data_IF_806956960202
#
_entry.id   IF_806956960202
#
_cell.length_a   1.000
_cell.length_b   1.000
_cell.length_c   1.000
_cell.angle_alpha   90.00
_cell.angle_beta   90.00
_cell.angle_gamma   90.00
#
_symmetry.space_group_name_H-M   'P 1'
#
loop_
_entity.id
_entity.type
_entity.pdbx_description
1 polymer ?
#
# COMPACT_ATOMS: atom_id res chain seq x y z
N UNK A 1 -14.30 11.18 -92.97
CA UNK A 1 -15.00 11.90 -92.17
C UNK A 1 -14.53 11.32 -91.19
N UNK A 2 -14.20 12.20 -90.28
CA UNK A 2 -13.06 12.69 -88.96
C UNK A 2 -14.43 11.29 -87.77
N UNK A 3 -13.38 10.41 -87.01
CA UNK A 3 -13.38 10.24 -85.56
C UNK A 3 -12.76 9.54 -85.01
N UNK A 4 -12.20 9.47 -83.44
CA UNK A 4 -10.83 9.73 -83.42
C UNK A 4 -10.82 8.12 -81.91
N UNK A 5 -9.38 7.62 -81.60
CA UNK A 5 -8.67 6.59 -81.42
C UNK A 5 -8.92 7.33 -80.20
N UNK A 6 -9.50 6.39 -79.31
CA UNK A 6 -9.84 6.43 -77.47
C UNK A 6 -8.24 5.79 -76.88
N UNK A 7 -7.94 6.64 -76.08
CA UNK A 7 -6.51 6.00 -75.57
C UNK A 7 -6.55 4.98 -74.57
N UNK A 8 -6.38 3.54 -74.80
CA UNK A 8 -5.88 2.31 -73.71
C UNK A 8 -4.95 2.81 -72.51
N UNK A 9 -4.93 2.89 -72.13
CA UNK A 9 -3.66 3.23 -70.74
C UNK A 9 -3.14 1.65 -70.43
N UNK A 10 -2.58 1.69 -70.86
CA UNK A 10 -1.35 0.26 -70.20
C UNK A 10 -1.54 0.08 -68.70
N UNK A 11 -2.50 -0.09 -67.78
CA UNK A 11 -2.14 -0.88 -66.26
C UNK A 11 0.00 -1.84 -66.28
N UNK A 12 0.69 -1.23 -66.07
CA UNK A 12 1.76 -1.55 -65.76
C UNK A 12 1.72 -2.87 -64.56
N UNK A 13 1.49 -3.85 -64.99
CA UNK A 13 1.50 -5.11 -64.02
C UNK A 13 2.71 -5.36 -63.90
N UNK A 14 3.37 -4.60 -62.96
CA UNK A 14 4.90 -4.40 -62.81
C UNK A 14 5.22 -6.16 -63.14
N UNK A 15 6.22 -6.78 -63.29
CA UNK A 15 6.52 -8.05 -63.68
C UNK A 15 7.24 -8.24 -62.00
N UNK A 16 7.45 -9.40 -60.91
CA UNK A 16 7.97 -9.21 -60.08
C UNK A 16 9.18 -9.30 -60.27
N UNK A 17 9.87 -8.71 -59.60
CA UNK A 17 11.71 -8.89 -59.53
C UNK A 17 12.11 -10.21 -59.35
N UNK A 18 13.06 -11.05 -60.41
CA UNK A 18 13.52 -12.04 -59.97
C UNK A 18 14.07 -13.01 -58.64
N UNK A 19 14.45 -11.68 -57.87
CA UNK A 19 14.44 -11.97 -56.12
C UNK A 19 13.33 -11.96 -55.64
N UNK A 20 12.09 -11.77 -55.75
CA UNK A 20 11.25 -11.98 -55.01
C UNK A 20 10.57 -13.07 -55.30
N UNK A 21 10.75 -13.76 -56.80
CA UNK A 21 9.97 -15.58 -57.20
C UNK A 21 11.15 -15.97 -56.30
N UNK A 22 12.42 -15.75 -56.46
CA UNK A 22 13.46 -16.69 -55.73
C UNK A 22 12.93 -17.05 -54.80
N UNK A 23 13.09 -15.77 -53.93
CA UNK A 23 12.66 -15.61 -52.00
C UNK A 23 11.44 -16.76 -51.93
N UNK A 24 10.35 -16.71 -52.48
CA UNK A 24 8.69 -16.70 -52.29
C UNK A 24 9.23 -18.58 -52.78
N UNK A 25 9.66 -18.89 -53.75
CA UNK A 25 10.51 -20.08 -54.33
C UNK A 25 11.14 -21.04 -52.76
N UNK A 26 12.37 -20.10 -52.53
CA UNK A 26 13.18 -20.77 -51.23
C UNK A 26 12.57 -21.06 -50.15
N UNK A 27 11.45 -20.04 -49.47
CA UNK A 27 10.08 -19.63 -48.88
C UNK A 27 9.42 -21.28 -48.77
N UNK A 28 8.95 -21.93 -49.83
CA UNK A 28 7.81 -22.40 -50.29
C UNK A 28 8.41 -23.74 -49.70
N UNK A 29 9.82 -23.97 -50.79
CA UNK A 29 10.62 -25.16 -50.63
C UNK A 29 11.28 -25.47 -48.78
N UNK A 30 11.23 -24.51 -48.31
CA UNK A 30 12.06 -24.52 -46.65
C UNK A 30 10.42 -25.18 -46.33
N UNK A 31 9.05 -24.21 -46.47
CA UNK A 31 8.12 -24.78 -45.70
C UNK A 31 7.59 -25.73 -46.16
N UNK A 32 8.12 -26.46 -47.56
CA UNK A 32 7.37 -27.82 -47.53
C UNK A 32 8.39 -28.88 -47.12
N UNK A 33 9.51 -28.27 -46.61
CA UNK A 33 10.55 -29.58 -45.93
C UNK A 33 10.27 -29.41 -44.41
N UNK A 34 9.75 -28.58 -43.92
CA UNK A 34 9.16 -28.40 -42.51
C UNK A 34 8.25 -28.85 -42.46
N UNK A 35 6.99 -28.41 -43.38
CA UNK A 35 5.95 -29.69 -43.10
C UNK A 35 5.91 -30.94 -43.45
N UNK A 36 7.22 -31.65 -44.09
CA UNK A 36 7.26 -33.25 -44.59
C UNK A 36 7.93 -33.59 -43.51
N UNK A 37 9.14 -32.88 -42.70
CA UNK A 37 9.48 -33.05 -41.76
C UNK A 37 8.83 -33.62 -40.39
N UNK A 38 7.71 -32.21 -40.06
CA UNK A 38 6.76 -32.80 -39.02
C UNK A 38 5.82 -33.27 -39.20
N UNK A 39 5.08 -33.80 -40.81
CA UNK A 39 4.30 -34.79 -41.20
C UNK A 39 5.27 -36.54 -41.02
N UNK A 40 6.52 -36.42 -41.72
CA UNK A 40 6.98 -37.84 -41.17
C UNK A 40 7.31 -38.25 -39.33
N UNK A 41 7.55 -36.66 -38.72
CA UNK A 41 7.99 -37.23 -37.15
C UNK A 41 6.36 -37.31 -36.67
N UNK A 42 5.72 -36.82 -37.32
CA UNK A 42 4.01 -37.50 -36.42
C UNK A 42 3.59 -38.85 -36.73
N UNK A 43 4.22 -39.54 -38.20
CA UNK A 43 4.03 -40.72 -38.70
C UNK A 43 4.54 -41.41 -37.65
N UNK A 44 6.04 -41.22 -37.28
CA UNK A 44 6.71 -42.27 -36.83
C UNK A 44 6.35 -42.17 -35.36
N UNK A 45 6.10 -41.13 -34.68
CA UNK A 45 5.45 -41.44 -33.31
C UNK A 45 4.18 -41.56 -33.06
N UNK A 46 3.54 -42.26 -33.99
CA UNK A 46 2.12 -42.91 -33.99
C UNK A 46 0.98 -42.25 -33.61
N UNK A 47 0.79 -41.08 -34.55
CA UNK A 47 0.22 -40.28 -34.87
C UNK A 47 0.01 -39.17 -34.14
N UNK A 48 -0.75 -37.85 -34.71
CA UNK A 48 -0.85 -36.69 -34.49
C UNK A 48 -1.46 -36.34 -32.80
N UNK A 49 -1.68 -37.28 -32.37
CA UNK A 49 -2.15 -37.01 -30.93
C UNK A 49 -1.56 -37.77 -30.00
N UNK A 50 -0.48 -38.65 -30.30
CA UNK A 50 0.42 -38.91 -29.40
C UNK A 50 1.34 -38.12 -29.42
N UNK A 51 1.86 -37.40 -30.50
CA UNK A 51 2.52 -36.30 -30.40
C UNK A 51 2.20 -35.07 -30.05
N UNK A 52 0.92 -34.46 -29.93
CA UNK A 52 0.31 -33.64 -29.37
C UNK A 52 0.64 -34.00 -27.71
N UNK A 53 0.08 -35.11 -27.18
CA UNK A 53 0.20 -35.77 -25.80
C UNK A 53 1.51 -35.55 -25.31
N UNK A 54 2.42 -35.67 -26.02
CA UNK A 54 3.75 -35.33 -25.63
C UNK A 54 4.35 -33.86 -25.15
N UNK A 55 4.35 -33.21 -26.34
CA UNK A 55 4.03 -31.90 -26.27
C UNK A 55 3.69 -31.20 -25.21
N UNK A 56 2.22 -31.55 -25.33
CA UNK A 56 2.02 -31.01 -24.05
C UNK A 56 2.32 -31.29 -22.97
N UNK A 57 2.93 -32.72 -22.51
CA UNK A 57 3.38 -33.34 -21.28
C UNK A 57 4.80 -32.82 -20.62
N UNK A 58 6.04 -32.18 -21.95
CA UNK A 58 6.94 -31.71 -21.94
C UNK A 58 6.56 -29.81 -21.92
N UNK A 59 5.88 -29.75 -21.99
CA UNK A 59 5.54 -27.99 -22.21
C UNK A 59 5.21 -27.79 -20.75
N UNK A 60 4.02 -29.17 -20.52
CA UNK A 60 3.19 -29.09 -18.83
C UNK A 60 4.57 -28.65 -17.85
N UNK A 61 5.97 -29.70 -18.19
CA UNK A 61 6.96 -30.28 -17.44
C UNK A 61 8.02 -28.19 -17.49
N UNK A 62 7.98 -28.04 -18.67
CA UNK A 62 8.88 -26.71 -18.80
C UNK A 62 7.70 -25.35 -18.11
N UNK A 63 6.32 -25.52 -18.67
CA UNK A 63 5.34 -23.95 -17.98
C UNK A 63 6.10 -24.14 -16.17
N UNK A 64 5.64 -25.39 -15.68
CA UNK A 64 6.18 -25.44 -14.37
C UNK A 64 7.78 -24.80 -13.68
N UNK A 65 8.44 -24.98 -14.37
CA UNK A 65 9.89 -24.53 -14.26
C UNK A 65 10.29 -23.32 -14.79
N UNK A 66 9.42 -22.77 -15.61
CA UNK A 66 9.43 -21.50 -16.41
C UNK A 66 8.01 -20.63 -16.74
N UNK A 67 7.11 -20.74 -15.85
CA UNK A 67 6.00 -20.25 -15.65
C UNK A 67 6.28 -19.21 -14.57
N UNK A 68 7.07 -19.72 -13.71
CA UNK A 68 7.34 -18.84 -11.92
C UNK A 68 7.85 -17.51 -12.25
N UNK A 69 8.72 -16.79 -13.39
CA UNK A 69 9.09 -15.21 -13.33
C UNK A 69 7.99 -14.35 -14.35
N UNK A 70 7.07 -15.40 -14.94
CA UNK A 70 5.57 -14.59 -15.53
C UNK A 70 4.79 -14.64 -14.73
N UNK A 71 4.77 -15.39 -13.69
CA UNK A 71 3.82 -15.88 -12.85
C UNK A 71 3.80 -14.63 -11.34
N UNK A 72 5.20 -14.92 -10.84
CA UNK A 72 5.37 -12.90 -9.89
C UNK A 72 4.81 -11.65 -10.65
N UNK A 73 5.46 -11.58 -11.15
CA UNK A 73 4.55 -10.03 -11.89
C UNK A 73 2.99 -9.87 -11.62
N UNK A 74 2.66 -11.17 -12.23
CA UNK A 74 1.19 -11.08 -12.37
C UNK A 74 0.47 -11.83 -10.40
N UNK A 75 1.05 -11.61 -10.26
CA UNK A 75 0.57 -12.32 -8.43
C UNK A 75 0.71 -10.31 -7.65
N UNK A 76 1.91 -10.15 -8.09
CA UNK A 76 1.86 -8.62 -7.37
C UNK A 76 1.41 -7.57 -8.07
N UNK A 77 0.79 -7.62 -9.49
CA UNK A 77 -0.16 -6.77 -9.64
C UNK A 77 -1.17 -6.98 -9.67
N UNK A 78 -1.74 -8.42 -9.39
CA UNK A 78 -3.43 -8.49 -8.32
C UNK A 78 -3.17 -8.15 -7.24
N UNK A 79 -2.31 -8.85 -6.31
CA UNK A 79 -2.08 -8.04 -5.18
C UNK A 79 -2.25 -6.95 -4.85
N UNK A 80 -1.75 -5.61 -5.84
CA UNK A 80 -1.92 -3.97 -5.51
C UNK A 80 -3.20 -3.89 -5.95
N UNK A 81 -3.80 -4.65 -7.02
CA UNK A 81 -5.23 -3.96 -7.29
C UNK A 81 -6.14 -4.41 -6.09
N UNK A 82 -6.08 -5.97 -5.59
CA UNK A 82 -6.86 -6.55 -4.42
C UNK A 82 -6.53 -5.57 -3.08
N UNK A 83 -5.75 -5.25 -2.91
CA UNK A 83 -5.46 -4.23 -1.82
C UNK A 83 -5.34 -2.89 -2.12
N UNK A 84 -4.88 -2.55 -3.02
CA UNK A 84 -5.71 -1.44 -3.45
C UNK A 84 -6.88 -0.81 -3.44
N UNK A 85 -7.94 -1.51 -3.62
CA UNK A 85 -9.18 -1.55 -4.27
C UNK A 85 -10.12 -1.45 -2.21
N UNK A 86 -9.42 -2.50 -2.19
CA UNK A 86 -9.87 -3.11 -0.32
C UNK A 86 -9.13 -1.30 0.50
N UNK A 87 -8.14 -1.20 0.61
CA UNK A 87 -7.75 0.12 1.32
C UNK A 87 -8.06 1.50 1.28
N UNK A 88 -8.59 2.02 -0.32
CA UNK A 88 -9.11 3.08 -0.99
C UNK A 88 -10.72 2.70 -0.55
N UNK A 89 -11.29 1.61 -0.45
CA UNK A 89 -12.60 2.08 0.19
C UNK A 89 -13.07 2.04 1.50
N UNK A 90 -13.51 3.28 1.97
CA UNK A 90 -13.87 3.92 3.36
C UNK A 90 -14.60 2.52 4.49
N UNK A 91 -15.77 1.84 3.94
CA UNK A 91 -16.18 1.21 4.02
C UNK A 91 -15.37 -0.59 5.01
N UNK A 92 -14.52 -0.74 4.01
CA UNK A 92 -13.62 -1.58 4.36
C UNK A 92 -13.11 -1.27 5.77
N UNK A 93 -12.60 -0.41 5.93
CA UNK A 93 -12.06 0.30 7.35
C UNK A 93 -12.54 -0.14 8.89
N UNK A 94 -14.17 0.31 8.54
CA UNK A 94 -14.83 0.36 9.30
C UNK A 94 -14.67 -1.24 9.53
N UNK A 95 -15.58 -1.97 8.47
CA UNK A 95 -15.81 -3.72 8.65
C UNK A 95 -14.51 -4.06 9.09
N UNK A 96 -13.36 -4.19 8.66
CA UNK A 96 -12.48 -4.60 9.39
C UNK A 96 -12.06 -4.61 11.37
N UNK A 97 -12.18 -3.35 11.41
CA UNK A 97 -12.45 -2.80 12.63
C UNK A 97 -13.84 -3.54 13.47
N UNK A 98 -15.33 -3.33 12.80
CA UNK A 98 -16.41 -4.24 13.29
C UNK A 98 -16.17 -5.54 13.77
N UNK A 99 -15.58 -6.17 12.85
CA UNK A 99 -15.12 -7.58 12.71
C UNK A 99 -13.97 -7.90 13.90
N UNK A 100 -12.92 -6.89 13.75
CA UNK A 100 -12.45 -6.98 15.46
C UNK A 100 -13.03 -6.85 16.79
N UNK A 101 -14.09 -6.43 16.81
CA UNK A 101 -14.64 -5.74 17.76
C UNK A 101 -15.51 -7.16 18.30
N UNK A 102 -16.47 -7.26 16.97
CA UNK A 102 -17.33 -8.30 17.21
C UNK A 102 -16.77 -9.91 17.44
N UNK A 103 -15.71 -9.93 17.18
CA UNK A 103 -14.86 -11.32 17.64
C UNK A 103 -14.42 -11.30 18.88
N UNK A 104 -13.68 -10.10 19.50
CA UNK A 104 -14.08 -9.50 21.18
C UNK A 104 -15.13 -9.47 21.76
N UNK A 105 -16.24 -9.51 21.71
CA UNK A 105 -17.50 -9.57 22.22
C UNK A 105 -17.96 -10.48 21.89
N UNK A 106 -17.83 -11.37 21.06
CA UNK A 106 -17.81 -13.28 21.30
C UNK A 106 -16.74 -14.11 22.27
N UNK A 107 -15.91 -13.47 22.07
CA UNK A 107 -15.05 -14.23 23.12
C UNK A 107 -15.16 -13.90 24.69
N UNK A 108 -16.17 -12.22 24.80
CA UNK A 108 -16.56 -11.84 26.24
C UNK A 108 -15.33 -11.47 27.41
N UNK A 109 -15.59 -12.70 28.32
CA UNK A 109 -14.39 -12.39 29.82
C UNK A 109 -13.26 -13.43 29.72
N UNK A 110 -13.22 -14.22 28.22
CA UNK A 110 -12.49 -15.48 28.25
C UNK A 110 -10.99 -14.71 28.46
N UNK A 111 -10.43 -15.16 29.92
CA UNK A 111 -9.34 -14.46 30.58
C UNK A 111 -8.17 -14.81 29.40
N UNK A 112 -7.24 -13.72 29.10
CA UNK A 112 -6.16 -13.86 28.41
C UNK A 112 -6.52 -14.09 26.61
N UNK A 113 -7.65 -14.27 26.12
CA UNK A 113 -8.21 -14.34 24.79
C UNK A 113 -8.63 -12.85 23.84
N UNK A 114 -7.53 -12.87 22.83
CA UNK A 114 -7.40 -11.53 22.49
C UNK A 114 -7.62 -12.08 21.19
N UNK A 115 -8.59 -10.99 19.91
CA UNK A 115 -8.11 -10.98 18.79
C UNK A 115 -7.23 -10.54 17.85
N UNK A 116 -5.98 -10.65 17.62
CA UNK A 116 -5.37 -9.49 17.43
C UNK A 116 -4.41 -9.62 15.49
N UNK A 117 -5.65 -10.87 14.60
CA UNK A 117 -5.44 -10.61 13.00
C UNK A 117 -6.56 -10.68 12.56
N UNK A 118 -7.17 -10.37 11.30
CA UNK A 118 -7.87 -10.32 10.46
C UNK A 118 -6.92 -10.91 9.06
N UNK A 119 -7.78 -12.41 8.77
CA UNK A 119 -7.74 -12.25 6.75
C UNK A 119 -8.87 -12.11 6.27
N UNK A 120 -8.89 -11.59 5.36
CA UNK A 120 -10.59 -10.72 4.79
C UNK A 120 -10.54 -11.10 3.33
N UNK A 121 -11.17 -11.78 2.70
CA UNK A 121 -11.50 -11.98 1.26
C UNK A 121 -13.02 -11.64 0.90
N UNK A 122 -13.22 -11.14 -0.51
CA UNK A 122 -14.68 -10.88 -0.34
C UNK A 122 -15.63 -11.80 0.14
N UNK A 123 -15.66 -13.20 0.17
CA UNK A 123 -16.57 -13.64 0.91
C UNK A 123 -16.24 -14.58 2.30
N UNK A 124 -15.17 -14.29 3.11
CA UNK A 124 -15.32 -14.44 4.73
C UNK A 124 -14.43 -13.64 5.36
N UNK A 125 -14.23 -13.53 6.47
CA UNK A 125 -13.31 -13.11 7.38
C UNK A 125 -12.79 -13.94 8.37
N UNK A 126 -11.79 -14.04 8.56
CA UNK A 126 -11.13 -15.31 9.11
C UNK A 126 -9.86 -14.65 10.25
N UNK A 127 -10.47 -14.20 11.77
CA UNK A 127 -10.19 -13.95 12.58
C UNK A 127 -9.06 -14.62 13.25
N UNK A 128 -7.70 -14.13 13.79
CA UNK A 128 -6.43 -14.69 14.92
C UNK A 128 -6.75 -14.60 15.78
N UNK A 129 -6.69 -15.29 16.50
CA UNK A 129 -7.13 -15.02 18.72
C UNK A 129 -6.10 -15.80 19.36
N UNK A 130 -5.45 -14.85 19.84
CA UNK A 130 -4.13 -15.39 20.89
C UNK A 130 -5.25 -15.64 21.95
N UNK A 131 -4.99 -16.74 22.52
CA UNK A 131 -5.72 -17.57 23.79
C UNK A 131 -4.69 -18.74 24.21
N UNK A 132 -5.21 -19.19 25.52
CA UNK A 132 -4.48 -20.23 26.35
C UNK A 132 -4.98 -21.26 25.83
N UNK A 133 -6.16 -21.28 25.70
CA UNK A 133 -7.23 -22.08 24.98
C UNK A 133 -8.74 -21.49 24.50
N UNK A 134 -8.69 -21.75 23.20
CA UNK A 134 -10.08 -20.80 22.39
C UNK A 134 -11.31 -21.51 22.93
N UNK A 135 -12.13 -20.58 23.38
CA UNK A 135 -13.58 -21.27 23.56
C UNK A 135 -14.41 -21.64 22.37
N UNK A 136 -15.15 -22.28 22.56
CA UNK A 136 -16.37 -22.86 20.76
C UNK A 136 -16.49 -21.22 20.66
N UNK A 137 -16.88 -21.27 19.34
CA UNK A 137 -16.63 -20.14 18.58
C UNK A 137 -18.50 -19.96 18.59
N UNK A 138 -19.35 -18.44 19.28
CA UNK A 138 -20.53 -18.11 19.16
C UNK A 138 -21.27 -18.52 17.77
N UNK A 139 -22.39 -18.65 17.46
CA UNK A 139 -22.67 -18.07 16.53
C UNK A 139 -23.22 -16.23 15.89
N UNK A 140 -22.41 -15.91 15.18
CA UNK A 140 -22.31 -17.14 13.97
C UNK A 140 -20.75 -17.18 13.46
N UNK A 141 -19.72 -17.11 14.17
CA UNK A 141 -18.70 -17.35 14.10
C UNK A 141 -18.38 -19.21 13.65
N UNK A 142 -17.43 -19.52 13.50
CA UNK A 142 -16.84 -21.30 12.82
C UNK A 142 -15.91 -21.31 13.03
N UNK A 143 -15.40 -22.58 13.45
CA UNK A 143 -13.83 -23.02 14.03
C UNK A 143 -13.25 -22.57 12.77
N UNK A 144 -12.23 -22.20 12.69
CA UNK A 144 -11.13 -21.90 11.49
C UNK A 144 -10.54 -23.41 11.40
N UNK A 145 -11.01 -23.89 9.90
CA UNK A 145 -10.24 -24.64 9.32
C UNK A 145 -8.75 -25.52 9.27
N UNK A 146 -8.01 -24.56 9.74
CA UNK A 146 -6.46 -24.54 9.46
C UNK A 146 -5.96 -25.15 10.48
N UNK A 147 -4.81 -25.62 10.13
CA UNK A 147 -4.32 -26.24 11.06
C UNK A 147 -2.47 -25.19 11.81
N UNK A 148 -3.37 -23.87 11.73
CA UNK A 148 -2.72 -22.90 11.70
C UNK A 148 -2.53 -22.44 13.52
N UNK A 149 -2.52 -20.73 13.73
CA UNK A 149 -2.90 -20.02 14.77
C UNK A 149 -4.45 -20.13 15.24
N UNK A 150 -4.95 -20.60 16.27
CA UNK A 150 -5.98 -20.37 17.04
C UNK A 150 -7.23 -19.42 15.97
N UNK A 151 -8.12 -20.01 15.18
CA UNK A 151 -8.77 -18.73 14.27
C UNK A 151 -10.51 -18.96 14.27
N UNK A 152 -11.31 -18.03 14.63
CA UNK A 152 -12.22 -18.12 14.07
C UNK A 152 -13.14 -17.52 12.98
N UNK A 153 -13.85 -18.18 11.75
CA UNK A 153 -13.95 -17.81 10.59
C UNK A 153 -15.50 -17.12 10.34
N UNK A 154 -15.82 -16.42 9.68
CA UNK A 154 -17.17 -15.72 9.23
C UNK A 154 -17.52 -15.42 7.97
N UNK A 155 -18.26 -16.51 7.24
CA UNK A 155 -19.11 -16.51 5.74
C UNK A 155 -19.54 -14.65 5.80
N UNK A 156 -18.67 -14.04 4.87
CA UNK A 156 -19.62 -12.57 4.43
C UNK A 156 -19.89 -13.26 2.79
N UNK A 157 -21.24 -12.44 3.02
CA UNK A 157 -21.84 -12.62 1.52
C UNK A 157 -23.29 -13.16 1.27
N UNK A 158 -23.82 -13.68 2.73
CA UNK A 158 -25.80 -14.09 2.72
C UNK A 158 -26.15 -12.86 3.44
N UNK A 159 -27.68 -12.81 3.50
CA UNK A 159 -28.51 -11.77 4.01
C UNK A 159 -28.14 -11.68 4.86
N UNK A 160 -27.45 -12.67 6.06
CA UNK A 160 -26.79 -12.45 7.32
C UNK A 160 -25.74 -10.76 7.85
N UNK A 161 -27.00 -10.33 9.06
CA UNK A 161 -26.31 -8.92 8.99
C UNK A 161 -25.21 -9.31 9.53
N UNK A 162 -24.01 -8.33 9.56
CA UNK A 162 -22.62 -8.14 10.69
C UNK A 162 -23.17 -8.57 11.86
N UNK A 163 -22.30 -9.43 12.57
CA UNK A 163 -23.03 -9.78 14.06
C UNK A 163 -22.77 -8.41 14.89
N UNK A 164 -23.63 -7.81 15.12
CA UNK A 164 -23.88 -6.50 16.46
C UNK A 164 -22.49 -6.38 16.97
N UNK A 165 -21.93 -5.42 16.85
CA UNK A 165 -20.33 -5.52 17.61
C UNK A 165 -20.97 -4.77 18.90
N UNK A 166 -21.21 -5.46 19.65
CA UNK A 166 -21.20 -4.44 21.37
C UNK A 166 -19.37 -3.58 21.67
N UNK A 167 -19.48 -2.34 21.34
CA UNK A 167 -18.32 -1.57 21.46
C UNK A 167 -17.35 -2.40 23.03
N UNK A 168 -16.39 -2.64 23.24
CA UNK A 168 -15.21 -3.10 24.19
C UNK A 168 -15.74 -2.33 25.34
N UNK A 169 -16.54 -3.08 26.44
CA UNK A 169 -17.07 -2.82 27.48
C UNK A 169 -15.86 -2.84 28.35
N UNK A 170 -15.18 -1.12 28.78
CA UNK A 170 -13.81 -1.22 29.39
C UNK A 170 -12.85 -1.92 29.54
N UNK A 171 -11.57 -1.24 29.72
CA UNK A 171 -10.12 -1.21 29.54
C UNK A 171 -9.38 -1.98 28.23
N UNK A 172 -10.55 -2.49 26.92
CA UNK A 172 -9.21 -2.90 25.78
C UNK A 172 -9.51 -1.76 25.16
N UNK A 173 -8.41 -0.57 24.49
CA UNK A 173 -8.33 0.17 23.19
C UNK A 173 -9.15 -0.01 22.29
N UNK A 174 -9.58 1.04 21.50
CA UNK A 174 -10.50 0.13 19.82
C UNK A 174 -9.38 -0.20 19.06
N UNK A 175 -10.12 -1.51 18.02
CA UNK A 175 -8.74 -2.13 17.61
C UNK A 175 -8.03 -0.97 16.55
N UNK A 176 -7.00 -1.16 16.06
CA UNK A 176 -6.30 -0.17 15.08
C UNK A 176 -5.27 -1.30 14.06
N UNK A 177 -6.23 -1.96 13.39
CA UNK A 177 -5.94 -2.59 12.22
C UNK A 177 -5.14 -1.92 10.70
N UNK A 178 -4.03 -2.50 10.45
CA UNK A 178 -3.36 -2.21 9.80
C UNK A 178 -2.94 -3.32 8.83
N UNK A 179 -2.82 -3.03 7.56
CA UNK A 179 -2.82 -4.07 6.47
C UNK A 179 -1.02 -4.44 6.31
N UNK A 180 -1.18 -5.79 6.33
CA UNK A 180 0.44 -5.91 6.28
C UNK A 180 0.85 -6.87 5.07
N UNK A 181 0.26 -7.11 4.03
CA UNK A 181 0.72 -7.65 3.09
C UNK A 181 -1.14 -8.68 2.25
N UNK A 182 -0.97 -9.48 1.52
CA UNK A 182 -1.91 -10.94 0.98
C UNK A 182 -1.12 -12.25 1.51
N UNK A 183 -1.74 -13.17 1.64
CA UNK A 183 -1.92 -14.35 2.00
C UNK A 183 -2.92 -15.74 1.29
N UNK A 184 -3.08 -16.03 0.55
CA UNK A 184 -3.53 -16.98 0.38
C UNK A 184 -4.93 -16.24 -0.92
N UNK A 185 -4.73 -14.71 -1.37
CA UNK A 185 -5.67 -14.07 -2.01
C UNK A 185 -6.86 -13.23 -1.17
N UNK A 186 -6.26 -13.16 0.65
CA UNK A 186 -7.37 -13.24 1.69
C UNK A 186 -5.97 -11.54 2.03
N UNK A 187 -6.44 -9.94 2.06
CA UNK A 187 -5.87 -9.33 2.89
C UNK A 187 -5.66 -9.49 4.19
N UNK A 188 -4.32 -9.54 4.92
CA UNK A 188 -4.20 -9.50 5.73
C UNK A 188 -4.16 -8.37 6.93
N UNK A 189 -4.83 -8.14 7.98
CA UNK A 189 -4.92 -7.23 8.71
C UNK A 189 -3.98 -7.34 10.23
N UNK A 190 -3.39 -6.50 11.18
CA UNK A 190 -2.70 -6.89 11.79
C UNK A 190 -3.11 -5.85 13.16
N UNK A 191 -3.89 -6.17 14.21
CA UNK A 191 -4.64 -4.95 15.23
C UNK A 191 -3.19 -4.60 16.26
N UNK A 192 -2.74 -3.46 15.93
CA UNK A 192 -1.64 -2.44 16.50
C UNK A 192 -1.73 -2.45 17.88
N UNK A 193 -3.25 -2.52 18.16
CA UNK A 193 -3.48 -2.32 19.88
C UNK A 193 -3.97 -3.61 20.54
N UNK A 194 -3.89 -4.97 20.18
CA UNK A 194 -4.24 -5.77 20.33
C UNK A 194 -3.13 -6.93 21.40
N UNK A 195 -1.74 -6.17 21.26
CA UNK A 195 -0.94 -6.83 22.12
C UNK A 195 -0.08 -5.82 22.52
N UNK A 196 1.22 -6.31 22.32
CA UNK A 196 2.11 -5.22 22.60
C UNK A 196 2.73 -3.92 21.53
N UNK A 197 2.46 -2.80 22.10
CA UNK A 197 2.01 -1.85 20.91
C UNK A 197 2.67 -1.25 20.36
N UNK A 198 4.32 -2.08 21.30
CA UNK A 198 5.44 -1.34 20.21
C UNK A 198 6.07 -2.48 19.27
N UNK A 199 5.97 -2.03 18.27
CA UNK A 199 6.13 -3.43 17.05
C UNK A 199 7.30 -2.91 16.18
N UNK A 200 8.52 -3.41 15.82
CA UNK A 200 9.24 -3.82 15.52
C UNK A 200 9.69 -4.31 14.26
N UNK A 201 10.14 -3.59 12.96
CA UNK A 201 10.35 -4.21 11.45
C UNK A 201 11.58 -4.77 11.47
N UNK A 202 11.85 -5.89 11.06
CA UNK A 202 13.37 -6.22 10.92
C UNK A 202 13.52 -7.11 9.75
N UNK A 203 15.07 -7.42 9.37
CA UNK A 203 15.03 -8.04 7.89
C UNK A 203 15.60 -7.49 6.93
N UNK A 204 15.02 -7.81 5.81
CA UNK A 204 16.10 -6.61 4.85
C UNK A 204 15.98 -5.18 4.76
N UNK A 205 16.70 -5.08 4.74
CA UNK A 205 16.77 -3.05 4.80
C UNK A 205 15.96 -2.37 4.13
N UNK A 206 15.60 -2.65 2.34
CA UNK A 206 15.18 -1.94 1.60
C UNK A 206 13.19 -2.44 1.96
N UNK A 207 13.50 -3.84 2.49
CA UNK A 207 11.86 -4.47 2.03
C UNK A 207 11.14 -3.35 3.86
N UNK A 208 11.92 -3.70 4.69
CA UNK A 208 11.50 -3.06 6.01
C UNK A 208 11.21 -1.55 5.97
N UNK A 209 12.14 -0.56 5.43
CA UNK A 209 11.71 0.55 5.19
C UNK A 209 10.51 0.64 4.39
N UNK A 210 10.41 -0.15 3.22
CA UNK A 210 8.74 -0.06 2.71
C UNK A 210 7.73 -0.29 3.19
N UNK A 211 8.04 -1.59 4.16
CA UNK A 211 6.69 -1.79 4.75
C UNK A 211 6.67 -0.82 5.76
N UNK A 212 7.66 -0.60 7.11
CA UNK A 212 7.33 0.76 8.17
C UNK A 212 6.51 1.91 7.47
N UNK A 213 6.93 2.14 6.09
CA UNK A 213 6.24 3.55 6.00
C UNK A 213 5.18 3.09 5.30
N UNK A 214 4.65 1.55 4.44
CA UNK A 214 3.00 1.78 4.00
C UNK A 214 2.50 1.42 5.60
N UNK A 215 2.72 1.27 6.64
CA UNK A 215 2.13 1.04 7.83
C UNK A 215 1.60 2.33 8.30
N UNK A 216 2.67 3.40 8.58
CA UNK A 216 2.92 4.44 9.04
C UNK A 216 1.81 5.32 8.02
N UNK A 217 1.77 5.19 6.89
CA UNK A 217 1.48 5.92 5.56
C UNK A 217 -0.72 5.39 5.87
N UNK A 218 -0.41 4.33 6.53
CA UNK A 218 -1.95 3.41 6.44
C UNK A 218 -2.38 3.89 7.73
N UNK A 219 -1.89 4.11 8.91
CA UNK A 219 -2.40 5.11 9.91
C UNK A 219 -2.39 6.67 9.79
N UNK A 220 -1.85 7.45 9.58
CA UNK A 220 -1.69 8.76 8.94
C UNK A 220 -3.00 8.71 7.94
N UNK A 221 -4.29 7.99 7.77
CA UNK A 221 -5.05 8.24 6.65
C UNK A 221 -6.29 8.96 7.33
N UNK A 222 -7.01 9.40 6.91
CA UNK A 222 -7.97 10.07 7.57
C UNK A 222 -9.01 8.69 8.01
N UNK A 223 -9.70 9.22 9.41
CA UNK A 223 -10.43 8.00 9.85
C UNK A 223 -9.81 6.83 10.28
N UNK A 224 -8.42 7.03 10.75
CA UNK A 224 -8.08 6.24 11.43
C UNK A 224 -8.22 6.75 12.82
N UNK A 225 -8.33 8.12 13.18
CA UNK A 225 -8.53 8.04 14.87
C UNK A 225 -7.08 7.78 15.50
N UNK A 226 -6.33 8.21 14.65
CA UNK A 226 -4.58 8.25 15.27
C UNK A 226 -4.08 9.17 14.82
N UNK A 227 -2.85 9.99 15.78
CA UNK A 227 -2.21 11.03 15.20
C UNK A 227 -0.76 10.60 15.28
N UNK A 228 -0.23 10.34 14.32
CA UNK A 228 0.96 10.12 13.52
C UNK A 228 1.95 10.65 14.14
N UNK A 229 3.05 10.86 14.43
CA UNK A 229 4.32 11.34 14.81
C UNK A 229 5.41 10.51 14.12
N UNK A 230 6.57 11.10 12.86
CA UNK A 230 7.37 10.30 12.12
C UNK A 230 8.48 11.04 12.78
N UNK A 231 9.15 10.17 13.60
CA UNK A 231 10.63 10.82 13.98
C UNK A 231 11.57 10.83 12.81
N UNK A 232 12.55 11.88 13.11
CA UNK A 232 13.68 11.77 12.40
C UNK A 232 14.16 10.55 12.10
N UNK A 233 14.86 10.64 11.19
CA UNK A 233 15.85 9.35 10.52
C UNK A 233 14.83 8.16 9.94
N UNK A 234 13.79 8.36 9.32
CA UNK A 234 12.36 7.20 9.08
C UNK A 234 12.85 7.15 7.88
N UNK A 235 12.42 8.50 7.25
CA UNK A 235 12.28 8.83 6.30
C UNK A 235 13.55 9.85 5.31
N UNK A 236 14.39 9.35 4.10
CA UNK A 236 14.83 10.28 3.93
C UNK A 236 14.71 11.31 3.39
N UNK A 237 13.89 11.91 2.82
CA UNK A 237 12.99 12.95 2.54
C UNK A 237 11.79 13.86 3.27
N UNK A 238 11.93 13.07 4.69
CA UNK A 238 11.31 14.21 5.69
C UNK A 238 12.08 14.24 6.67
N UNK A 239 12.49 15.58 7.38
CA UNK A 239 13.24 15.57 8.44
C UNK A 239 11.97 15.67 10.49
N UNK A 240 11.61 14.56 10.57
CA UNK A 240 10.62 14.97 12.00
C UNK A 240 11.24 15.71 13.06
N UNK A 241 10.75 15.22 13.53
CA UNK A 241 10.85 15.75 15.32
C UNK A 241 12.25 14.72 15.84
N UNK A 242 13.34 15.72 16.16
CA UNK A 242 14.12 14.18 17.31
C UNK A 242 13.28 13.33 17.91
N UNK A 243 13.49 11.95 18.40
CA UNK A 243 12.92 10.84 18.77
C UNK A 243 12.76 11.18 20.51
N UNK A 244 13.80 11.94 21.35
CA UNK A 244 13.82 12.47 22.61
C UNK A 244 12.69 13.83 22.36
N UNK A 245 12.70 14.51 21.99
CA UNK A 245 11.41 15.52 22.06
C UNK A 245 10.18 14.79 21.65
N UNK A 246 10.21 14.17 21.61
CA UNK A 246 8.64 13.09 21.04
C UNK A 246 8.73 12.35 22.49
N UNK A 247 9.45 11.90 23.25
CA UNK A 247 9.41 11.13 23.79
C UNK A 247 8.88 12.04 25.27
N UNK A 248 9.67 13.55 25.19
CA UNK A 248 9.25 14.53 26.33
C UNK A 248 8.31 14.98 26.75
N UNK A 249 7.71 15.40 24.95
CA UNK A 249 6.24 15.62 24.64
C UNK A 249 5.39 14.66 25.82
N UNK A 250 5.39 13.29 24.90
CA UNK A 250 4.44 12.05 25.49
C UNK A 250 4.55 12.12 27.04
N UNK A 251 5.77 12.21 27.24
CA UNK A 251 5.90 11.99 28.64
C UNK A 251 5.12 13.03 29.51
N UNK A 252 5.07 14.37 28.84
CA UNK A 252 4.68 15.15 30.07
C UNK A 252 2.99 15.38 29.81
N UNK A 253 2.36 15.24 28.70
CA UNK A 253 1.00 15.08 28.33
C UNK A 253 0.59 14.12 27.77
N UNK A 254 0.30 12.83 28.75
CA UNK A 254 0.03 11.14 28.77
C UNK A 254 -1.61 11.21 27.92
N UNK A 255 -1.58 11.12 26.12
CA UNK A 255 -2.29 11.69 25.41
C UNK A 255 -3.61 10.55 26.18
N UNK A 256 -4.76 11.41 26.64
CA UNK A 256 -5.73 10.79 27.54
C UNK A 256 -6.87 11.94 28.27
N UNK A 257 -6.80 13.10 28.17
CA UNK A 257 -7.94 14.27 28.80
C UNK A 257 -9.04 13.50 28.13
N UNK A 258 -10.05 12.60 28.01
CA UNK A 258 -11.17 12.40 27.09
C UNK A 258 -11.90 14.43 26.77
N UNK A 259 -11.86 14.40 26.09
CA UNK A 259 -12.58 16.21 25.40
C UNK A 259 -13.66 15.98 25.99
N UNK A 260 -14.01 17.09 27.31
CA UNK A 260 -14.89 17.23 27.98
C UNK A 260 -16.53 16.58 27.33
N UNK A 261 -16.54 16.77 25.91
CA UNK A 261 -17.63 16.57 24.84
C UNK A 261 -18.06 15.00 24.44
N UNK A 262 -17.32 14.16 25.11
CA UNK A 262 -17.46 12.84 25.13
C UNK A 262 -16.59 12.32 24.06
N UNK A 263 -15.46 12.78 23.43
CA UNK A 263 -14.78 12.18 22.40
C UNK A 263 -14.07 11.59 22.89
N UNK A 264 -13.73 10.20 21.78
CA UNK A 264 -12.80 9.27 22.04
C UNK A 264 -11.64 9.57 22.24
N UNK A 265 -10.44 9.07 23.10
CA UNK A 265 -9.24 9.34 23.65
C UNK A 265 -8.21 8.67 22.05
N UNK A 266 -7.58 10.19 21.33
CA UNK A 266 -6.80 10.06 20.22
C UNK A 266 -5.67 9.72 20.47
N UNK A 267 -5.56 7.89 19.88
CA UNK A 267 -4.05 7.36 20.33
C UNK A 267 -3.61 8.12 19.15
N UNK A 268 -1.99 8.02 20.00
CA UNK A 268 -0.89 8.63 19.60
C UNK A 268 0.31 7.33 18.78
N UNK A 269 0.80 7.41 17.32
CA UNK A 269 1.28 6.46 16.71
C UNK A 269 2.59 7.30 16.81
N UNK A 270 3.75 6.90 17.39
CA UNK A 270 5.35 6.83 17.47
C UNK A 270 5.89 6.30 16.11
N UNK A 271 6.68 6.49 15.33
CA UNK A 271 7.47 5.86 14.37
C UNK A 271 8.68 6.40 14.41
N UNK A 272 9.92 5.55 14.24
CA UNK A 272 10.71 5.68 14.78
C UNK A 272 12.19 4.49 14.29
N UNK A 273 13.00 5.42 13.87
CA UNK A 273 14.47 4.26 13.34
C UNK A 273 15.16 4.17 14.63
N UNK A 274 15.94 2.85 14.75
CA UNK A 274 17.43 2.43 15.50
C UNK A 274 16.85 3.22 16.74
N UNK A 275 16.25 3.08 17.68
CA UNK A 275 16.39 3.46 19.25
C UNK A 275 17.36 3.25 20.15
N UNK A 276 18.00 4.19 20.71
CA UNK A 276 18.24 3.61 21.80
C UNK A 276 18.36 2.78 22.51
N UNK A 277 18.97 1.95 23.42
CA UNK A 277 18.26 1.14 24.63
C UNK A 277 17.27 2.06 25.54
N UNK A 278 18.04 3.19 25.97
CA UNK A 278 17.59 3.99 26.74
C UNK A 278 16.11 4.90 26.05
N UNK A 279 16.34 5.25 25.15
CA UNK A 279 14.62 5.22 23.98
C UNK A 279 13.96 4.31 24.12
N UNK A 280 14.06 2.86 23.81
CA UNK A 280 13.49 1.54 23.68
C UNK A 280 12.93 1.65 25.28
N UNK A 281 13.38 1.73 26.37
CA UNK A 281 12.70 1.51 27.87
C UNK A 281 11.65 2.82 27.68
N UNK A 282 11.87 4.02 27.54
CA UNK A 282 10.72 5.13 27.68
C UNK A 282 9.26 4.69 26.76
N UNK A 283 10.15 4.44 25.31
CA UNK A 283 8.59 3.68 24.53
C UNK A 283 8.22 2.65 25.21
N UNK A 284 8.71 1.15 25.43
CA UNK A 284 8.44 0.53 26.38
C UNK A 284 6.95 0.96 27.41
N UNK A 285 7.31 2.21 28.60
CA UNK A 285 6.60 2.64 29.41
C UNK A 285 5.25 3.12 28.69
N UNK A 286 5.69 4.04 27.95
CA UNK A 286 4.61 4.94 26.84
C UNK A 286 3.66 3.77 26.57
N UNK A 287 4.22 3.06 25.85
CA UNK A 287 2.98 1.95 24.96
C UNK A 287 2.36 1.18 26.22
N UNK A 288 2.85 0.88 27.56
CA UNK A 288 1.88 0.00 28.62
C UNK A 288 0.81 0.91 29.03
N UNK A 289 1.05 2.46 28.67
CA UNK A 289 -0.36 3.45 29.12
C UNK A 289 -1.77 2.70 27.93
N UNK A 290 -1.68 2.40 27.26
CA UNK A 290 -2.15 1.98 26.15
C UNK A 290 -2.85 3.11 24.98
N UNK A 291 -2.13 4.43 25.60
CA UNK A 291 -2.37 5.65 24.82
C UNK A 291 -1.64 5.69 23.45
N UNK A 292 -0.55 4.68 23.46
CA UNK A 292 0.71 5.31 22.38
C UNK A 292 0.69 4.42 22.01
N UNK A 293 0.90 3.31 20.16
CA UNK A 293 1.24 2.81 19.25
C UNK A 293 2.87 3.43 18.69
N UNK A 294 3.64 2.46 18.92
CA UNK A 294 5.00 2.44 18.15
C UNK A 294 5.38 1.52 17.49
N UNK A 295 6.05 1.84 16.07
CA UNK A 295 6.62 1.12 14.95
C UNK A 295 8.00 1.43 14.57
N UNK A 296 8.93 0.68 14.87
CA UNK A 296 10.44 0.86 15.22
C UNK A 296 10.66 0.30 13.94
N UNK A 297 11.83 1.04 13.10
CA UNK A 297 12.70 0.37 12.09
C UNK A 297 13.94 -0.24 13.34
N UNK A 298 13.98 -1.86 12.61
CA UNK A 298 15.03 -2.96 13.43
C UNK A 298 14.74 -3.28 14.83
N UNK A 299 15.28 -3.90 15.58
CA UNK A 299 15.12 -4.01 17.02
C UNK A 299 14.93 -3.07 17.80
N UNK A 300 14.45 -3.51 18.90
CA UNK A 300 14.14 -2.87 19.72
C UNK A 300 14.59 -3.65 21.34
N UNK A 301 15.05 -3.43 22.75
CA UNK A 301 14.95 -4.04 23.70
C UNK A 301 14.14 -3.76 24.67
N UNK A 302 12.36 -4.11 24.26
CA UNK A 302 11.72 -3.80 25.10
C UNK A 302 10.71 -5.44 24.50
N UNK A 303 9.71 -5.44 25.47
CA UNK A 303 8.49 -6.19 25.15
C UNK A 303 7.47 -5.99 23.55
N UNK A 304 7.86 -6.56 22.25
CA UNK A 304 7.31 -5.83 21.49
C UNK A 304 6.89 -7.52 20.15
N UNK A 305 5.89 -7.21 18.95
CA UNK A 305 5.87 -7.85 18.29
C UNK A 305 7.07 -7.69 16.86
N UNK A 306 7.55 -8.59 16.08
CA UNK A 306 8.45 -8.55 15.22
C UNK A 306 8.34 -9.21 14.07
N UNK A 307 7.89 -8.03 13.14
CA UNK A 307 7.15 -8.25 12.02
C UNK A 307 8.33 -8.44 10.77
N UNK A 308 9.14 -9.45 10.61
CA UNK A 308 10.26 -10.05 9.99
C UNK A 308 10.27 -10.12 8.27
N UNK A 309 10.67 -9.35 7.63
CA UNK A 309 10.83 -8.82 5.83
C UNK A 309 12.20 -9.10 5.29
N UNK A 310 11.61 -9.85 4.41
CA UNK A 310 12.52 -10.91 3.62
C UNK A 310 13.20 -9.77 2.33
N UNK A 311 13.85 -9.81 1.51
CA UNK A 311 14.34 -8.80 0.45
C UNK A 311 12.92 -9.40 -0.83
N UNK A 312 11.95 -10.23 -0.71
CA UNK A 312 10.95 -10.36 -1.61
C UNK A 312 9.95 -9.59 -1.33
N UNK A 313 9.96 -9.16 -0.36
CA UNK A 313 8.57 -8.35 0.36
C UNK A 313 7.82 -9.63 0.88
N UNK A 314 8.34 -10.53 2.03
CA UNK A 314 7.40 -11.58 2.50
C UNK A 314 7.65 -11.29 3.79
N UNK A 315 6.51 -10.48 4.61
CA UNK A 315 6.33 -10.56 5.58
C UNK A 315 6.01 -12.16 6.99
N UNK A 316 6.78 -12.11 7.66
CA UNK A 316 6.29 -12.78 8.91
C UNK A 316 6.77 -12.73 10.23
N UNK A 317 5.45 -13.25 10.98
CA UNK A 317 5.93 -12.97 12.35
C UNK A 317 5.89 -14.55 12.88
N UNK A 318 6.69 -15.54 13.38
CA UNK A 318 6.21 -16.71 13.74
C UNK A 318 5.72 -16.88 14.91
N UNK A 319 5.93 -15.72 15.89
CA UNK A 319 4.82 -15.78 17.08
C UNK A 319 3.30 -15.43 17.22
N UNK A 320 3.16 -14.27 16.08
CA UNK A 320 1.98 -14.41 15.52
C UNK A 320 1.13 -15.68 14.66
N UNK A 321 1.69 -16.31 13.94
CA UNK A 321 1.35 -17.11 13.19
C UNK A 321 0.99 -16.33 11.71
N UNK A 322 1.78 -15.23 11.42
CA UNK A 322 1.60 -14.54 10.39
C UNK A 322 2.71 -14.70 9.28
N UNK A 323 1.93 -14.66 8.11
CA UNK A 323 2.96 -15.28 7.07
C UNK A 323 1.95 -14.30 5.60
N UNK A 324 2.72 -13.08 4.88
CA UNK A 324 2.34 -12.37 4.03
C UNK A 324 3.03 -11.65 2.95
N UNK A 325 2.66 -11.46 1.76
CA UNK A 325 3.16 -10.98 0.64
C UNK A 325 3.21 -9.71 0.98
N UNK A 326 4.01 -8.31 1.31
CA UNK A 326 3.79 -7.04 1.66
C UNK A 326 4.41 -6.33 0.13
N UNK A 327 5.14 -7.03 -0.68
CA UNK A 327 5.66 -6.26 -1.65
C UNK A 327 4.41 -5.62 -2.68
N UNK A 328 3.49 -5.84 -2.79
CA UNK A 328 2.59 -5.20 -3.62
C UNK A 328 1.54 -3.99 -2.50
N UNK A 329 1.98 -4.06 -0.86
CA UNK A 329 1.28 -2.82 0.06
C UNK A 329 1.83 -1.47 -0.58
N UNK A 330 3.08 -1.26 -0.52
CA UNK A 330 3.55 0.59 -0.82
C UNK A 330 2.64 0.48 -2.21
N UNK A 331 2.76 0.18 -3.43
CA UNK A 331 1.82 1.05 -3.96
C UNK A 331 0.58 0.90 -4.17
N UNK A 332 -0.21 -0.24 -3.22
CA UNK A 332 -1.40 -0.26 -2.82
C UNK A 332 -1.99 1.28 -2.11
N UNK A 333 -1.07 1.25 -0.93
CA UNK A 333 -1.18 2.61 0.00
C UNK A 333 -1.13 3.78 -0.54
N UNK A 334 -0.06 3.46 -1.19
CA UNK A 334 -0.16 5.21 -2.26
C UNK A 334 -1.26 5.51 -3.20
N UNK A 335 -1.62 4.05 -3.92
CA UNK A 335 -3.16 4.73 -4.67
C UNK A 335 -4.01 4.80 -3.67
N UNK A 336 -4.23 4.21 -2.34
CA UNK A 336 -5.13 4.38 -1.81
C UNK A 336 -5.59 6.04 -1.16
N UNK A 337 -3.86 6.69 -0.99
CA UNK A 337 -3.96 7.97 0.06
C UNK A 337 -4.12 8.49 -1.02
N UNK A 338 -3.93 8.38 -2.58
CA UNK A 338 -3.85 9.54 -3.83
C UNK A 338 -5.99 9.39 -3.68
N UNK A 339 -6.63 8.40 -3.66
CA UNK A 339 -7.64 8.11 -3.91
C UNK A 339 -8.58 9.11 -2.65
N UNK A 340 -8.01 9.30 -1.40
CA UNK A 340 -8.67 10.01 -0.23
C UNK A 340 -8.41 11.26 -0.50
N UNK A 341 -6.86 11.91 -1.27
CA UNK A 341 -6.63 13.20 -1.60
C UNK A 341 -7.58 13.41 -2.24
N UNK A 342 -8.05 12.68 -3.50
CA UNK A 342 -9.05 13.01 -4.58
C UNK A 342 -10.64 12.77 -4.74
N UNK A 343 -10.90 12.67 -3.49
CA UNK A 343 -12.23 13.01 -2.39
C UNK A 343 -12.15 13.62 -1.38
N UNK A 344 -11.27 14.32 -0.74
CA UNK A 344 -11.11 15.27 -0.33
C UNK A 344 -11.29 16.57 -1.35
N UNK A 345 -10.33 17.00 -2.23
CA UNK A 345 -10.46 17.73 -3.34
C UNK A 345 -12.12 17.56 -3.40
N UNK A 346 -12.77 16.79 -3.97
CA UNK A 346 -14.49 16.98 -4.60
C UNK A 346 -15.48 17.55 -3.34
N UNK A 347 -15.25 16.94 -2.01
CA UNK A 347 -15.88 17.34 -1.11
C UNK A 347 -15.77 18.79 -1.07
N UNK A 348 -14.53 19.26 -1.06
CA UNK A 348 -14.22 21.26 -0.92
C UNK A 348 -14.96 21.81 -2.19
N UNK A 349 -14.92 20.98 -2.86
CA UNK A 349 -15.54 21.87 -4.54
C UNK A 349 -16.78 21.74 -4.54
N UNK A 350 -17.27 21.23 -3.98
CA UNK A 350 -19.16 20.81 -3.64
C UNK A 350 -19.67 21.25 -2.74
N UNK A 351 -18.45 22.40 -1.84
CA UNK A 351 -19.18 23.44 -1.26
C UNK A 351 -20.17 24.51 -2.09
N UNK A 352 -21.48 24.75 -1.35
CA UNK A 352 -21.52 26.18 -2.37
C UNK A 352 -20.82 27.15 -2.04
N UNK A 353 -20.65 27.72 -3.13
CA UNK A 353 -19.76 29.27 -2.71
C UNK A 353 -21.42 30.11 -2.34
N UNK A 354 -21.57 30.42 -1.02
CA UNK A 354 -21.93 31.75 -0.81
C UNK A 354 -22.37 32.63 -1.94
N UNK A 355 -23.85 32.36 -2.15
CA UNK A 355 -24.48 33.59 -3.06
C UNK A 355 -23.84 34.59 -2.78
N UNK A 356 -22.71 35.44 -3.31
CA UNK A 356 -23.12 36.63 -2.62
C UNK A 356 -24.22 37.64 -2.96
N UNK A 357 -24.57 37.92 -1.50
CA UNK A 357 -26.04 37.69 -1.33
C UNK A 357 -25.83 39.61 -1.70
N UNK A 358 -26.58 39.50 -2.72
CA UNK A 358 -27.32 41.41 -3.57
C UNK A 358 -27.17 41.64 -2.19
N UNK A 359 -26.02 42.91 -2.23
CA UNK A 359 -25.79 44.29 -1.00
C UNK A 359 -27.42 44.90 -0.71
N UNK A 360 -28.21 44.53 0.76
CA UNK A 360 -29.34 45.67 0.38
C UNK A 360 -28.76 46.71 -0.16
N UNK A 361 -29.04 47.79 -1.20
CA UNK A 361 -29.11 48.96 -1.44
C UNK A 361 -29.49 50.00 -0.64
N UNK A 362 -28.61 50.57 0.07
CA UNK A 362 -29.06 51.53 1.27
C UNK A 362 -29.79 52.44 0.38
N UNK A 363 -31.27 53.25 1.26
CA UNK A 363 -31.66 54.30 0.38
C UNK A 363 -31.20 55.60 0.79
N UNK A 364 -31.11 56.18 -0.37
CA UNK A 364 -30.85 57.63 -0.84
C UNK A 364 -31.47 58.43 0.07
N UNK A 365 -30.13 59.42 0.48
CA UNK A 365 -30.96 60.93 1.24
C UNK A 365 -29.72 61.56 0.19
N UNK A 366 -30.38 63.14 0.44
CA UNK A 366 -29.75 64.05 -0.17
C UNK A 366 -28.48 64.58 -0.01
N UNK A 367 -27.69 65.18 -0.86
CA UNK A 367 -26.86 66.22 -1.43
C UNK A 367 -26.90 67.49 -0.58
N UNK A 368 -25.95 67.61 0.34
CA UNK A 368 -24.63 68.11 0.16
C UNK A 368 -24.76 69.89 0.70
N UNK A 369 -24.04 70.30 0.85
CA UNK A 369 -22.51 70.91 0.01
C UNK A 369 -21.13 71.20 1.13
N UNK A 370 -19.64 70.91 1.07
CA UNK A 370 -18.65 71.86 1.21
C UNK A 370 -17.35 71.64 0.74
N UNK A 371 -16.86 71.65 -0.57
CA UNK A 371 -15.27 72.44 -0.77
C UNK A 371 -14.71 72.83 -0.15
N UNK A 372 -13.65 71.35 -0.92
CA UNK A 372 -12.60 72.17 -1.68
C UNK A 372 -10.95 71.28 -1.77
N UNK A 373 -10.74 71.08 -3.20
CA UNK A 373 -9.88 70.61 -4.12
C UNK A 373 -8.32 72.32 -3.58
N UNK A 374 -7.35 71.57 -4.27
CA UNK A 374 -6.84 71.22 -5.60
C UNK A 374 -5.60 70.11 -5.29
N UNK A 375 -5.41 68.81 -6.14
CA UNK A 375 -4.89 68.65 -7.41
C UNK A 375 -3.34 68.33 -7.39
N UNK A 376 -2.56 67.86 -8.57
CA UNK A 376 -2.93 66.42 -8.66
C UNK A 376 -1.03 65.81 -8.68
N UNK A 377 -0.93 64.77 -9.47
CA UNK A 377 0.51 64.53 -10.25
C UNK A 377 1.18 62.94 -9.65
N UNK A 378 1.66 62.32 -10.62
CA UNK A 378 0.84 60.81 -11.54
C UNK A 378 1.42 59.70 -10.86
N UNK A 379 0.97 58.60 -12.02
CA UNK A 379 1.23 57.12 -12.19
C UNK A 379 2.37 57.03 -13.30
N UNK A 380 3.26 56.07 -13.35
CA UNK A 380 3.88 55.48 -13.76
C UNK A 380 4.73 54.48 -13.16
N UNK A 381 5.33 52.72 -13.66
CA UNK A 381 4.94 52.35 -15.24
C UNK A 381 5.51 50.99 -14.86
N UNK A 382 4.77 49.87 -15.46
CA UNK A 382 5.65 48.89 -15.52
C UNK A 382 6.70 48.66 -16.54
N UNK A 383 7.81 48.12 -16.21
CA UNK A 383 8.64 47.10 -16.61
C UNK A 383 9.25 45.39 -16.15
N UNK A 384 9.10 44.83 -16.57
CA UNK A 384 9.58 43.97 -17.75
C UNK A 384 10.93 43.63 -17.20
N UNK A 385 11.03 42.46 -17.07
CA UNK A 385 12.34 41.12 -17.92
C UNK A 385 13.95 41.99 -17.68
N UNK A 386 15.04 41.67 -17.33
CA UNK A 386 15.59 40.13 -17.74
C UNK A 386 16.47 39.36 -16.82
N UNK A 387 17.19 39.06 -16.89
CA UNK A 387 18.41 37.50 -16.44
C UNK A 387 20.07 37.88 -16.48
N UNK A 388 20.85 37.58 -15.61
CA UNK A 388 21.70 37.39 -15.57
C UNK A 388 22.73 36.48 -14.02
N UNK A 389 22.63 35.47 -13.96
CA UNK A 389 23.98 34.88 -14.37
C UNK A 389 24.66 34.96 -14.01
N UNK A 390 26.21 34.36 -13.59
CA UNK A 390 26.89 33.57 -12.96
C UNK A 390 27.37 33.82 -11.47
N UNK A 391 27.59 33.29 -10.33
CA UNK A 391 28.66 32.29 -10.93
C UNK A 391 28.67 30.50 -10.12
N UNK A 392 28.56 29.50 -10.41
CA UNK A 392 29.82 28.39 -9.80
C UNK A 392 30.86 28.40 -11.27
N UNK A 393 31.96 28.39 -10.72
CA UNK A 393 32.46 26.60 -10.70
C UNK A 393 33.71 27.05 -9.87
N UNK A 394 34.03 25.24 -9.31
CA UNK A 394 35.04 24.58 -8.85
C UNK A 394 35.95 24.95 -8.43
N UNK A 395 36.88 24.01 -7.33
CA UNK A 395 37.73 24.23 -7.18
C UNK A 395 37.69 22.21 -6.24
N UNK A 396 38.68 21.77 -7.13
CA UNK A 396 38.91 20.23 -7.15
C UNK A 396 39.84 19.93 -5.91
N UNK A 397 39.75 18.72 -5.43
CA UNK A 397 40.83 18.08 -4.22
C UNK A 397 40.94 16.69 -4.99
N UNK A 398 42.32 16.38 -6.13
CA UNK A 398 42.28 14.86 -6.31
C UNK A 398 42.95 13.99 -4.43
N UNK A 399 42.73 12.71 -4.25
CA UNK A 399 43.47 11.88 -3.92
C UNK A 399 44.33 12.23 -2.45
N UNK A 400 44.99 10.74 -1.72
CA UNK A 400 44.80 9.21 -2.27
C UNK A 400 44.80 8.12 -1.44
N UNK A 401 44.17 7.21 -1.90
CA UNK A 401 44.60 5.60 -1.05
C UNK A 401 44.90 5.36 -0.28
N UNK A 402 44.49 4.35 0.74
CA UNK A 402 45.76 2.97 1.10
C UNK A 402 44.62 2.05 1.40
N UNK A 403 44.55 0.82 0.42
CA UNK A 403 44.25 -0.51 1.03
C UNK A 403 45.89 -0.65 2.27
N UNK A 404 45.24 -1.70 3.16
CA UNK A 404 45.85 -2.17 3.72
C UNK A 404 45.27 -3.72 4.31
N UNK A 405 46.07 -5.05 3.70
CA UNK A 405 45.53 -6.41 3.75
C UNK A 405 46.37 -6.36 5.47
N UNK A 406 46.18 -7.40 6.21
CA UNK A 406 46.71 -8.53 6.95
C UNK A 406 46.09 -9.17 7.14
N UNK A 407 46.24 -10.83 6.93
CA UNK A 407 46.89 -11.67 7.38
C UNK A 407 47.28 -12.19 8.66
N UNK A 408 46.55 -13.06 9.61
CA UNK A 408 46.86 -14.15 9.46
C UNK A 408 47.79 -14.28 10.64
N UNK A 409 46.67 -14.87 11.73
CA UNK A 409 48.02 -16.31 12.75
C UNK A 409 46.86 -16.86 14.08
N UNK A 410 46.99 -17.66 14.39
CA UNK A 410 46.26 -18.95 14.80
C UNK A 410 45.28 -20.10 14.21
#
# INVERSE_FOLDING_TARGET
MNTPAPHGGSLAVGRPDDSLLTGVLVAAVVLLLLFLLVRHLVKRLGGWRRCRRRIAREAALTRRAFGEPLRAPRRHRRGVRALGRQLAEPRTGLLVRRLLDAAAGALGEAPGAVPYALRLTAASATVQIAARRLPEPLAPWENGTGSGPQAWTLALGGDGELPEAAPRLSHRARPLPVAVGMADGACVHLDLAAGPRLVTVEGDQAARLRLLQALAAQLDRPGSGVHVTVADGVHPGHHGPRLDAVLRRLERSPAGEPDDLGGTATVEAVVCAAPTVEQARRLAGLTASAAVVCLVDGRAAAHSWALRVDGRGRVTAPELGLDADSGPLGRAVAAAVRADRRRSRRTTADRPVPQRGQSPRPPELPEEPSRSAPEPVPAAARAATGPDLLSEPATAGERPTAASSTGSEG
#
